data_IF_224265929274
#
_entry.id   IF_224265929274
#
_cell.length_a   1.000
_cell.length_b   1.000
_cell.length_c   1.000
_cell.angle_alpha   90.00
_cell.angle_beta   90.00
_cell.angle_gamma   90.00
#
_symmetry.space_group_name_H-M   'P 1'
#
loop_
_entity.id
_entity.type
_entity.pdbx_description
1 polymer ?
#
# COMPACT_ATOMS: atom_id res chain seq x y z
N UNK A 1 -9.84 -3.01 -24.09
CA UNK A 1 -9.86 -4.25 -23.50
C UNK A 1 -8.67 -5.07 -22.84
N UNK A 2 -9.35 -5.76 -22.01
CA UNK A 2 -10.42 -6.54 -21.44
C UNK A 2 -10.49 -5.67 -19.72
N UNK A 3 -12.16 -5.08 -19.72
CA UNK A 3 -12.71 -4.98 -18.35
C UNK A 3 -13.13 -6.57 -18.18
N UNK A 4 -12.13 -6.83 -17.21
CA UNK A 4 -12.63 -8.04 -16.40
C UNK A 4 -14.10 -7.63 -15.98
N UNK A 5 -14.80 -9.15 -16.17
CA UNK A 5 -16.59 -8.70 -16.27
C UNK A 5 -16.11 -9.08 -14.43
N UNK A 6 -16.95 -8.24 -13.70
CA UNK A 6 -16.92 -7.80 -12.17
C UNK A 6 -17.96 -8.44 -12.01
N UNK A 7 -17.86 -9.67 -11.17
CA UNK A 7 -18.58 -10.71 -10.56
C UNK A 7 -19.34 -9.37 -9.29
N UNK A 8 -20.90 -9.61 -9.44
CA UNK A 8 -21.29 -8.47 -8.44
C UNK A 8 -21.57 -8.76 -6.72
N UNK A 9 -20.84 -9.60 -7.50
CA UNK A 9 -20.97 -10.44 -5.70
C UNK A 9 -19.75 -10.18 -4.77
N UNK A 10 -18.73 -9.43 -5.44
CA UNK A 10 -17.66 -8.59 -4.78
C UNK A 10 -17.65 -7.29 -4.01
N UNK A 11 -17.59 -7.16 -3.41
CA UNK A 11 -18.02 -5.40 -2.15
C UNK A 11 -17.24 -5.05 -2.91
N UNK A 12 -17.34 -3.94 -3.53
CA UNK A 12 -16.32 -2.58 -3.87
C UNK A 12 -15.12 -2.37 -2.70
N UNK A 13 -14.37 -2.07 -3.28
CA UNK A 13 -12.81 -1.71 -2.10
C UNK A 13 -13.51 -0.62 -1.40
N UNK A 14 -12.91 -0.33 0.11
CA UNK A 14 -13.04 0.42 0.63
C UNK A 14 -11.84 1.39 0.54
N UNK A 15 -12.62 2.62 0.10
CA UNK A 15 -11.36 3.82 0.49
C UNK A 15 -11.50 4.92 0.95
N UNK A 16 -10.55 4.55 2.35
CA UNK A 16 -11.01 5.80 3.14
C UNK A 16 -10.26 6.97 3.29
N UNK A 17 -10.80 8.00 3.07
CA UNK A 17 -10.48 9.23 3.05
C UNK A 17 -10.06 10.01 4.34
N UNK A 18 -9.02 10.43 4.79
CA UNK A 18 -8.35 10.68 6.26
C UNK A 18 -7.50 11.91 5.71
N UNK A 19 -7.77 13.05 6.30
CA UNK A 19 -7.15 14.37 5.51
C UNK A 19 -6.21 14.36 4.55
N UNK A 20 -7.04 14.22 3.69
CA UNK A 20 -6.50 14.65 2.56
C UNK A 20 -5.98 13.34 1.67
N UNK A 21 -6.14 11.93 2.27
CA UNK A 21 -5.26 11.36 1.84
C UNK A 21 -6.50 9.94 1.13
N UNK A 22 -6.26 8.92 0.88
CA UNK A 22 -6.74 8.03 0.09
C UNK A 22 -6.09 6.86 0.18
N UNK A 23 -6.82 6.08 1.81
CA UNK A 23 -6.21 4.93 1.79
C UNK A 23 -6.68 3.73 2.09
N UNK A 24 -6.60 2.23 1.52
CA UNK A 24 -6.96 0.85 1.66
C UNK A 24 -6.38 0.02 2.70
N UNK A 25 -6.91 -0.24 3.51
CA UNK A 25 -6.08 -1.17 4.62
C UNK A 25 -6.67 -2.31 4.76
N UNK A 26 -7.27 -3.12 3.70
CA UNK A 26 -7.70 -4.35 3.46
C UNK A 26 -6.15 -4.79 2.30
N UNK A 27 -6.22 -6.33 2.48
CA UNK A 27 -4.76 -7.05 1.96
C UNK A 27 -5.46 -7.47 0.63
N UNK A 28 -6.51 -7.87 0.52
CA UNK A 28 -7.06 -8.60 -0.05
C UNK A 28 -8.03 -7.32 -1.54
N UNK A 29 -7.89 -6.40 -0.62
CA UNK A 29 -8.97 -5.53 -1.97
C UNK A 29 -7.38 -4.79 -2.48
N UNK A 30 -6.39 -4.63 -1.60
CA UNK A 30 -4.62 -4.33 -2.01
C UNK A 30 -4.26 -5.24 -3.23
N UNK A 31 -4.09 -6.38 -3.12
CA UNK A 31 -3.97 -7.67 -4.05
C UNK A 31 -5.19 -7.44 -5.37
N UNK A 32 -6.52 -6.79 -5.43
CA UNK A 32 -7.19 -6.92 -6.47
C UNK A 32 -6.82 -5.68 -7.00
N UNK A 33 -6.98 -4.25 -6.39
CA UNK A 33 -6.07 -3.22 -6.74
C UNK A 33 -4.83 -3.37 -8.07
N UNK A 34 -4.05 -3.86 -7.32
CA UNK A 34 -2.36 -4.46 -8.01
C UNK A 34 -2.74 -5.40 -9.22
N UNK A 35 -3.98 -6.40 -9.07
CA UNK A 35 -3.45 -7.33 -10.28
C UNK A 35 -4.89 -7.14 -11.31
N UNK A 36 -6.10 -6.49 -11.08
CA UNK A 36 -7.12 -6.29 -11.84
C UNK A 36 -6.48 -4.55 -12.39
N UNK A 37 -6.42 -3.85 -11.63
CA UNK A 37 -6.51 -2.66 -11.88
C UNK A 37 -5.36 -1.97 -12.55
N UNK A 38 -3.97 -2.93 -12.68
CA UNK A 38 -2.65 -2.06 -12.28
C UNK A 38 -2.18 -1.16 -12.08
N UNK A 39 -2.82 -1.23 -10.77
CA UNK A 39 -2.34 0.39 -9.96
C UNK A 39 -1.10 -0.23 -8.89
N UNK A 40 -0.45 0.39 -8.45
CA UNK A 40 0.79 -0.17 -7.94
C UNK A 40 0.98 1.31 -6.62
N UNK A 41 0.28 1.60 -6.39
CA UNK A 41 0.52 2.94 -5.22
C UNK A 41 1.29 2.88 -3.56
N UNK A 42 1.47 3.44 -3.07
CA UNK A 42 2.73 3.50 -1.98
C UNK A 42 1.93 2.89 -0.81
N UNK A 43 2.46 1.43 -0.13
CA UNK A 43 2.21 0.81 1.12
C UNK A 43 3.19 1.70 2.04
N UNK A 44 2.17 2.08 2.86
CA UNK A 44 2.28 3.28 4.27
C UNK A 44 2.40 2.98 5.45
N UNK A 45 2.98 3.33 6.33
CA UNK A 45 2.87 2.79 7.66
C UNK A 45 3.77 1.44 7.83
N UNK A 46 3.73 1.08 9.46
CA UNK A 46 4.07 -0.20 10.14
C UNK A 46 3.33 -0.43 11.09
N UNK A 47 2.66 -1.77 10.86
CA UNK A 47 1.76 -3.11 12.18
C UNK A 47 2.71 -2.22 13.03
N UNK A 48 1.59 -1.76 14.44
CA UNK A 48 2.21 -1.83 15.91
C UNK A 48 2.87 -3.02 16.52
N UNK A 49 2.54 -4.36 15.63
CA UNK A 49 2.85 -5.69 16.73
C UNK A 49 3.95 -6.12 15.80
N UNK A 50 4.34 -5.30 14.76
CA UNK A 50 6.19 -5.50 13.92
C UNK A 50 6.44 -4.25 13.84
N UNK A 51 7.17 -3.40 14.36
CA UNK A 51 7.34 -1.74 13.91
C UNK A 51 8.76 -2.21 13.01
N UNK A 52 9.14 -3.24 13.58
CA UNK A 52 10.58 -3.52 12.42
C UNK A 52 10.48 -3.98 10.66
N UNK A 53 8.99 -3.82 10.75
CA UNK A 53 8.89 -4.27 9.33
C UNK A 53 8.88 -3.82 8.18
N UNK A 54 9.41 -3.96 7.15
CA UNK A 54 9.75 -2.96 5.71
C UNK A 54 8.44 -2.54 4.74
N UNK A 55 8.13 -1.65 5.06
CA UNK A 55 7.12 -0.75 4.20
C UNK A 55 6.61 -1.93 3.26
N UNK A 56 7.47 -2.62 2.54
CA UNK A 56 6.68 -3.57 1.06
C UNK A 56 5.32 -4.34 1.77
N UNK A 57 5.50 -4.86 3.43
CA UNK A 57 4.76 -5.54 3.85
C UNK A 57 3.96 -4.98 4.41
N UNK A 58 3.75 -3.78 4.81
CA UNK A 58 2.76 -2.55 5.58
C UNK A 58 1.63 -2.36 4.92
N UNK A 59 0.64 -2.10 6.01
CA UNK A 59 -0.63 -1.41 5.02
C UNK A 59 -0.95 0.00 6.20
N UNK A 60 -1.36 0.53 6.18
CA UNK A 60 -2.27 0.99 4.94
C UNK A 60 -1.76 0.63 3.21
N UNK A 61 -2.59 1.08 2.36
CA UNK A 61 -2.21 1.44 1.05
C UNK A 61 -2.87 2.94 0.54
N UNK A 62 -1.65 3.57 0.43
CA UNK A 62 -1.73 5.16 0.26
C UNK A 62 -1.67 5.27 -1.34
N UNK A 63 -3.48 5.39 -1.85
CA UNK A 63 -4.20 5.89 -3.15
C UNK A 63 -3.32 7.37 -3.33
N UNK A 64 -2.83 7.94 -4.47
CA UNK A 64 -2.84 8.95 -5.52
C UNK A 64 -4.29 9.17 -5.85
N UNK A 65 -4.51 10.97 -5.59
CA UNK A 65 -6.28 11.10 -6.03
C UNK A 65 -6.25 10.56 -7.25
N UNK A 66 -5.59 10.72 -8.51
CA UNK A 66 -6.04 10.32 -9.43
C UNK A 66 -6.16 8.77 -9.70
N UNK A 67 -5.62 7.62 -8.70
CA UNK A 67 -5.77 6.58 -8.66
C UNK A 67 -7.00 5.90 -8.18
N UNK A 68 -7.48 7.21 -6.68
CA UNK A 68 -8.38 6.63 -6.33
C UNK A 68 -9.85 7.50 -7.15
N UNK A 69 -10.07 8.12 -7.94
CA UNK A 69 -11.11 8.69 -9.22
C UNK A 69 -11.04 7.60 -10.22
N UNK A 70 -10.08 7.36 -10.82
CA UNK A 70 -10.02 5.79 -11.28
C UNK A 70 -10.85 4.65 -11.00
N UNK A 71 -10.77 4.33 -9.55
CA UNK A 71 -11.40 3.38 -9.04
C UNK A 71 -12.86 3.82 -8.87
N UNK A 72 -12.86 4.93 -8.28
CA UNK A 72 -14.64 5.37 -7.94
C UNK A 72 -15.19 5.42 -9.50
N UNK A 73 -14.45 5.92 -10.80
CA UNK A 73 -15.19 6.38 -12.04
C UNK A 73 -15.59 4.28 -12.49
N UNK A 74 -14.65 3.66 -12.27
CA UNK A 74 -14.76 1.94 -12.90
C UNK A 74 -16.06 1.37 -11.82
N UNK A 75 -16.14 2.15 -10.63
CA UNK A 75 -17.56 1.39 -9.66
C UNK A 75 -16.50 0.20 -9.00
N UNK A 76 -15.07 0.03 -8.95
CA UNK A 76 -14.58 -0.91 -8.12
C UNK A 76 -14.20 -0.20 -6.52
N UNK A 77 -14.21 0.88 -6.65
CA UNK A 77 -13.81 1.45 -5.70
C UNK A 77 -15.32 2.28 -4.66
N UNK A 78 -14.90 2.46 -3.40
CA UNK A 78 -16.60 3.17 -2.87
C UNK A 78 -15.16 4.07 -2.14
N UNK A 79 -15.89 5.62 -2.40
CA UNK A 79 -15.06 6.46 -1.26
C UNK A 79 -15.73 6.87 0.13
N UNK A 80 -15.27 6.42 1.44
CA UNK A 80 -15.81 6.99 2.83
C UNK A 80 -15.23 7.44 3.60
N UNK A 81 -15.60 8.78 4.10
CA UNK A 81 -14.85 10.07 4.66
C UNK A 81 -15.05 9.74 5.80
N UNK A 82 -13.53 9.12 6.58
CA UNK A 82 -13.38 8.12 7.88
C UNK A 82 -13.80 9.22 8.91
N UNK A 83 -13.52 9.77 9.16
CA UNK A 83 -13.44 11.25 10.33
C UNK A 83 -15.54 11.41 10.31
N UNK A 84 -16.32 11.61 9.47
CA UNK A 84 -17.52 11.57 9.39
C UNK A 84 -18.16 10.13 9.51
N UNK A 85 -17.74 9.51 8.92
CA UNK A 85 -18.10 8.01 9.33
C UNK A 85 -17.79 7.22 11.04
N UNK A 86 -16.80 7.59 11.35
CA UNK A 86 -16.40 7.05 12.90
C UNK A 86 -17.01 8.00 13.87
N UNK A 87 -17.52 9.13 13.86
CA UNK A 87 -17.98 10.11 14.47
C UNK A 87 -19.59 9.73 14.64
N UNK A 88 -20.15 9.69 13.58
CA UNK A 88 -21.68 9.13 13.26
C UNK A 88 -21.80 7.86 13.85
N UNK A 89 -20.56 6.61 13.51
CA UNK A 89 -20.95 5.06 14.08
C UNK A 89 -21.00 5.46 15.77
N UNK A 90 -20.06 6.62 16.25
CA UNK A 90 -19.66 6.40 17.84
C UNK A 90 -20.58 7.17 18.47
N UNK A 91 -21.85 7.87 17.60
CA UNK A 91 -23.05 8.10 18.43
C UNK A 91 -24.28 7.30 18.23
N UNK A 92 -23.90 6.41 16.88
CA UNK A 92 -25.21 5.27 16.75
C UNK A 92 -25.87 4.86 18.02
N UNK A 93 -26.97 4.65 18.49
CA UNK A 93 -27.41 3.64 19.62
C UNK A 93 -27.64 2.17 19.63
N UNK A 94 -26.81 2.02 18.39
CA UNK A 94 -27.22 0.58 18.58
C UNK A 94 -26.02 -0.34 19.02
N UNK A 95 -27.16 -0.73 19.77
CA UNK A 95 -26.14 -1.66 21.18
C UNK A 95 -25.55 -2.68 20.08
N UNK A 96 -26.49 -3.88 19.54
CA UNK A 96 -26.50 -5.07 18.80
C UNK A 96 -25.23 -5.14 17.95
N UNK A 97 -24.96 -4.02 16.92
CA UNK A 97 -23.73 -3.74 15.98
C UNK A 97 -22.76 -3.73 17.14
N UNK A 98 -23.13 -2.85 17.92
CA UNK A 98 -21.51 -2.50 19.04
C UNK A 98 -21.47 -3.82 19.53
N UNK A 99 -22.19 -4.92 20.16
CA UNK A 99 -21.82 -6.43 20.21
C UNK A 99 -21.23 -7.12 19.59
N UNK A 100 -21.71 -6.89 18.36
CA UNK A 100 -21.31 -7.49 17.57
C UNK A 100 -19.76 -7.69 17.17
N UNK A 101 -19.05 -6.20 16.96
CA UNK A 101 -18.16 -5.85 16.79
C UNK A 101 -17.41 -6.07 17.94
N UNK A 102 -17.76 -6.03 19.69
CA UNK A 102 -16.62 -6.46 20.19
C UNK A 102 -16.64 -7.91 20.22
N UNK A 103 -17.33 -8.73 19.98
CA UNK A 103 -17.66 -10.06 19.56
C UNK A 103 -16.43 -10.47 18.53
N UNK A 104 -16.44 -9.69 17.65
CA UNK A 104 -15.43 -9.47 16.01
C UNK A 104 -13.82 -9.90 17.00
N UNK A 105 -13.81 -8.54 17.95
CA UNK A 105 -12.56 -7.91 18.40
C UNK A 105 -12.22 -9.36 19.38
N UNK A 106 -13.01 -10.06 19.98
CA UNK A 106 -12.77 -11.06 21.25
C UNK A 106 -11.88 -12.57 20.31
N UNK A 107 -12.95 -12.73 19.48
CA UNK A 107 -12.35 -13.72 18.63
C UNK A 107 -11.36 -13.74 17.91
N UNK A 108 -10.76 -12.58 17.41
CA UNK A 108 -9.40 -12.02 16.49
C UNK A 108 -8.31 -12.34 17.52
N UNK A 109 -8.57 -11.80 18.67
CA UNK A 109 -7.75 -11.55 20.14
C UNK A 109 -7.31 -13.64 20.15
N UNK A 110 -8.36 -14.28 20.61
CA UNK A 110 -8.62 -15.84 21.02
C UNK A 110 -7.55 -16.13 19.75
N UNK A 111 -7.77 -16.03 18.45
CA UNK A 111 -7.15 -16.66 17.32
C UNK A 111 -5.31 -16.23 17.36
N UNK A 112 -5.43 -14.66 17.20
CA UNK A 112 -4.04 -14.42 17.45
C UNK A 112 -3.35 -15.02 19.00
N UNK A 113 -3.54 -15.51 20.11
CA UNK A 113 -3.32 -15.89 21.04
C UNK A 113 -2.80 -17.23 20.69
N UNK A 114 -3.62 -18.28 20.01
CA UNK A 114 -3.28 -19.53 19.59
C UNK A 114 -2.28 -19.48 18.87
N UNK A 115 -2.12 -18.51 17.52
CA UNK A 115 -0.67 -18.63 16.96
C UNK A 115 -0.09 -18.29 17.01
N UNK A 116 0.10 -17.06 18.28
CA UNK A 116 1.34 -17.14 18.72
C UNK A 116 2.02 -18.18 20.05
N UNK A 117 0.99 -18.94 20.49
CA UNK A 117 1.54 -19.77 21.77
C UNK A 117 2.16 -20.96 19.95
N UNK A 118 1.38 -20.95 19.33
CA UNK A 118 1.65 -22.17 18.28
C UNK A 118 3.26 -21.96 18.13
N UNK A 119 3.36 -20.91 17.29
CA UNK A 119 4.64 -20.26 16.73
C UNK A 119 6.02 -20.55 17.72
N UNK A 120 5.70 -19.75 19.33
CA UNK A 120 6.74 -20.07 20.30
C UNK A 120 6.87 -21.61 20.45
N UNK A 121 5.87 -23.02 20.56
CA UNK A 121 6.31 -24.23 20.72
C UNK A 121 6.56 -24.14 19.12
N UNK A 122 6.70 -23.97 18.37
CA UNK A 122 7.28 -24.14 16.84
C UNK A 122 8.71 -24.25 16.83
N UNK A 123 9.11 -22.96 17.41
CA UNK A 123 10.44 -22.11 17.84
C UNK A 123 11.52 -22.99 18.89
N UNK A 124 10.79 -23.38 20.23
CA UNK A 124 10.99 -24.24 21.26
C UNK A 124 11.84 -25.31 20.76
N UNK A 125 10.66 -26.54 20.13
CA UNK A 125 10.96 -27.28 19.06
C UNK A 125 12.48 -27.45 18.41
N UNK A 126 12.19 -26.34 17.44
CA UNK A 126 13.45 -26.34 16.71
C UNK A 126 14.95 -25.72 17.43
N UNK A 127 14.58 -25.34 18.21
CA UNK A 127 15.90 -24.75 19.91
C UNK A 127 16.11 -26.14 19.85
N UNK A 128 15.53 -27.14 20.18
CA UNK A 128 15.50 -28.39 21.00
C UNK A 128 16.13 -29.20 20.01
N UNK A 129 16.01 -28.95 18.83
CA UNK A 129 16.55 -30.18 17.79
C UNK A 129 17.51 -29.38 17.65
N UNK A 130 18.28 -28.23 17.26
CA UNK A 130 19.66 -27.66 17.77
C UNK A 130 20.04 -28.22 18.62
N UNK A 131 20.23 -28.23 19.85
CA UNK A 131 20.39 -27.97 21.09
C UNK A 131 21.17 -29.58 20.89
N UNK A 132 20.06 -30.54 20.69
CA UNK A 132 20.19 -32.30 20.16
C UNK A 132 21.72 -32.53 19.39
N UNK A 133 21.52 -31.92 17.82
CA UNK A 133 22.49 -31.76 17.56
C UNK A 133 23.78 -30.89 17.70
N UNK A 134 23.87 -30.10 18.23
CA UNK A 134 25.00 -29.35 18.86
C UNK A 134 25.54 -29.98 19.78
N UNK A 135 25.18 -31.18 21.00
CA UNK A 135 25.33 -31.72 21.80
C UNK A 135 25.65 -33.23 21.24
N UNK A 136 25.14 -33.54 20.32
CA UNK A 136 25.92 -34.63 19.15
C UNK A 136 27.35 -34.57 18.90
N UNK A 137 27.48 -33.29 18.47
CA UNK A 137 28.96 -32.62 17.54
C UNK A 137 29.65 -32.44 18.95
N UNK A 138 29.51 -32.39 20.17
CA UNK A 138 30.42 -31.88 21.00
C UNK A 138 31.49 -33.07 21.72
N UNK A 139 30.76 -34.06 21.17
CA UNK A 139 31.65 -35.52 21.72
C UNK A 139 32.86 -35.86 21.08
N UNK A 140 33.81 -34.99 20.16
CA UNK A 140 34.83 -34.88 19.07
C UNK A 140 35.41 -33.59 19.77
N UNK A 141 36.95 -34.23 20.13
CA UNK A 141 37.64 -33.05 20.37
C UNK A 141 37.73 -32.09 19.78
N UNK A 142 38.67 -30.91 19.76
CA UNK A 142 39.06 -29.45 19.29
C UNK A 142 40.26 -29.32 18.44
N UNK A 143 39.67 -28.95 17.35
CA UNK A 143 41.20 -28.73 16.68
C UNK A 143 41.19 -27.34 16.15
N UNK A 144 42.20 -25.99 16.13
CA UNK A 144 41.97 -24.96 15.90
C UNK A 144 42.81 -24.46 14.47
N UNK A 145 41.26 -23.43 14.02
CA UNK A 145 41.62 -22.86 12.60
C UNK A 145 40.60 -22.31 12.25
N UNK A 146 40.81 -21.07 11.57
CA UNK A 146 40.47 -19.62 11.84
C UNK A 146 39.26 -19.14 11.39
N UNK A 147 38.69 -18.18 12.35
CA UNK A 147 37.71 -17.09 12.05
C UNK A 147 37.29 -16.62 10.81
N UNK A 148 36.32 -17.19 9.84
CA UNK A 148 35.60 -16.34 9.10
C UNK A 148 34.26 -16.00 9.94
N UNK A 149 34.03 -14.24 10.12
CA UNK A 149 32.64 -13.63 10.13
C UNK A 149 32.25 -13.72 9.40
N UNK A 150 31.10 -14.64 8.72
CA UNK A 150 29.54 -14.67 8.49
C UNK A 150 28.49 -14.76 8.97
N UNK A 151 28.21 -13.85 9.45
CA UNK A 151 27.42 -12.92 10.25
C UNK A 151 26.61 -11.39 9.53
N UNK A 152 26.75 -11.32 8.77
CA UNK A 152 26.05 -9.96 7.68
C UNK A 152 24.18 -10.08 7.83
N UNK A 153 23.87 -11.45 7.74
CA UNK A 153 22.02 -11.50 7.59
C UNK A 153 21.61 -11.85 8.98
N UNK A 154 21.09 -11.49 10.23
CA UNK A 154 20.62 -12.13 11.16
C UNK A 154 20.55 -11.58 12.38
N UNK A 155 20.81 -10.74 12.91
CA UNK A 155 21.02 -9.83 14.02
C UNK A 155 19.16 -9.58 14.76
N UNK A 156 18.72 -11.10 15.17
CA UNK A 156 17.98 -10.89 15.88
C UNK A 156 18.66 -10.29 17.14
N UNK A 157 18.56 -8.54 17.97
CA UNK A 157 19.03 -8.28 18.82
C UNK A 157 18.42 -9.09 19.97
N UNK A 158 18.83 -9.83 21.15
CA UNK A 158 18.17 -10.07 22.57
C UNK A 158 18.26 -9.08 22.85
N UNK A 159 16.43 -8.49 23.35
CA UNK A 159 16.02 -7.41 23.85
C UNK A 159 16.20 -7.94 25.06
N UNK A 160 17.70 -6.83 25.78
CA UNK A 160 18.03 -7.57 27.01
C UNK A 160 16.73 -6.25 27.92
N UNK A 161 15.94 -6.92 28.53
CA UNK A 161 14.72 -6.77 29.14
C UNK A 161 14.90 -5.58 30.19
N UNK A 162 14.56 -4.58 30.16
CA UNK A 162 14.26 -3.49 30.97
C UNK A 162 12.96 -3.75 32.46
N UNK A 163 13.99 -4.30 33.15
CA UNK A 163 12.74 -5.00 34.31
C UNK A 163 11.95 -3.76 34.56
N UNK A 164 10.54 -4.39 34.70
CA UNK A 164 9.69 -3.33 35.23
C UNK A 164 9.50 -2.92 36.60
N UNK A 165 9.96 -2.35 37.00
CA UNK A 165 9.40 -1.84 38.08
C UNK A 165 7.92 -1.44 38.27
N UNK A 166 7.45 -2.12 39.66
CA UNK A 166 5.63 -2.36 39.83
C UNK A 166 5.35 -3.52 40.09
N UNK A 167 4.68 -4.01 40.44
CA UNK A 167 4.05 -5.10 40.65
C UNK A 167 2.81 -5.08 40.76
N UNK A 168 2.08 -5.37 39.24
CA UNK A 168 1.11 -5.17 39.00
C UNK A 168 0.80 -6.49 37.73
N UNK A 169 0.57 -7.49 38.38
CA UNK A 169 0.57 -9.21 37.52
C UNK A 169 -0.44 -8.86 36.43
N UNK A 170 -0.33 -7.58 35.37
CA UNK A 170 -0.96 -7.69 34.46
C UNK A 170 -0.32 -8.78 33.30
N UNK A 171 -1.47 -10.02 33.29
CA UNK A 171 -1.03 -10.62 32.17
C UNK A 171 -0.98 -9.80 30.97
N UNK A 172 -0.05 -9.95 30.20
CA UNK A 172 0.41 -9.52 29.15
C UNK A 172 -0.85 -9.97 28.29
N UNK A 173 -1.84 -8.44 28.05
CA UNK A 173 -3.11 -9.06 27.23
C UNK A 173 -2.42 -8.72 25.39
N UNK A 174 -2.04 -9.68 24.77
CA UNK A 174 -2.55 -9.28 23.33
C UNK A 174 -3.16 -8.39 23.15
N UNK A 175 -2.56 -7.41 22.64
CA UNK A 175 -3.38 -6.51 21.86
C UNK A 175 -3.36 -6.52 20.13
N UNK A 176 -4.66 -7.26 20.01
CA UNK A 176 -4.22 -7.18 18.46
C UNK A 176 -4.98 -5.68 17.60
N UNK A 177 -4.29 -4.92 16.95
CA UNK A 177 -4.54 -4.03 16.22
C UNK A 177 -5.46 -4.90 14.87
N UNK A 178 -6.91 -4.89 14.48
CA UNK A 178 -7.36 -5.26 13.61
C UNK A 178 -6.97 -4.38 12.33
N UNK A 179 -6.09 -5.42 11.18
CA UNK A 179 -5.73 -4.76 9.77
C UNK A 179 -6.40 -4.55 8.92
N UNK A 180 -7.88 -4.49 9.21
CA UNK A 180 -8.77 -4.55 8.07
C UNK A 180 -9.50 -3.51 8.19
N UNK A 181 -10.63 -3.80 7.54
CA UNK A 181 -11.97 -2.53 8.00
C UNK A 181 -12.86 -3.61 7.75
N UNK A 182 -13.06 -5.02 7.81
CA UNK A 182 -14.06 -5.82 8.40
C UNK A 182 -14.53 -5.90 9.16
N UNK A 183 -15.91 -5.21 9.83
CA UNK A 183 -16.46 -5.13 10.60
C UNK A 183 -16.13 -3.74 11.54
N UNK A 184 -15.50 -2.89 10.40
CA UNK A 184 -15.50 -0.98 10.94
C UNK A 184 -17.50 -0.65 10.50
N UNK A 185 -18.39 -0.95 11.54
CA UNK A 185 -20.06 -0.36 11.53
C UNK A 185 -20.41 0.15 10.29
N UNK A 186 -21.31 -0.63 9.48
CA UNK A 186 -21.82 -0.26 8.44
C UNK A 186 -23.48 0.11 8.62
N UNK A 187 -23.75 1.49 9.35
CA UNK A 187 -24.79 1.94 9.55
C UNK A 187 -25.88 1.38 8.53
N UNK A 188 -27.15 0.54 8.53
CA UNK A 188 -27.62 -0.14 7.30
C UNK A 188 -28.35 1.13 6.62
N UNK A 189 -28.00 2.40 6.79
CA UNK A 189 -28.50 3.20 5.49
C UNK A 189 -27.49 4.75 5.53
N UNK A 190 -26.58 4.35 4.43
CA UNK A 190 -25.80 4.80 4.42
C UNK A 190 -26.22 6.32 3.25
N UNK A 191 -26.03 7.56 4.15
CA UNK A 191 -26.42 8.94 3.55
C UNK A 191 -24.70 9.06 2.52
N UNK A 192 -24.72 8.57 1.51
CA UNK A 192 -24.02 8.80 0.57
C UNK A 192 -24.27 10.74 0.66
N UNK A 193 -23.05 11.03 1.90
CA UNK A 193 -21.94 12.61 1.69
C UNK A 193 -21.64 12.67 0.53
N UNK A 194 -22.25 13.43 -0.36
CA UNK A 194 -21.31 13.54 -1.58
C UNK A 194 -20.09 13.99 -1.36
N UNK A 195 -18.84 12.99 -0.99
CA UNK A 195 -17.63 13.59 -1.13
C UNK A 195 -17.01 13.78 -1.81
N UNK A 196 -16.29 14.92 -2.04
CA UNK A 196 -15.92 15.94 -3.07
C UNK A 196 -14.95 14.61 -3.88
N UNK A 197 -15.29 14.25 -4.99
CA UNK A 197 -14.50 13.15 -6.00
C UNK A 197 -13.19 14.08 -5.85
N UNK A 198 -11.86 12.58 -5.80
CA UNK A 198 -10.69 13.02 -6.52
C UNK A 198 -10.01 14.15 -7.28
N UNK A 199 -9.03 15.17 -7.35
CA UNK A 199 -8.93 15.00 -8.97
C UNK A 199 -8.62 14.19 -10.41
N UNK A 200 -9.11 14.25 -11.01
CA UNK A 200 -8.75 13.44 -11.82
C UNK A 200 -7.72 13.90 -12.74
N UNK A 201 -6.48 13.05 -12.61
CA UNK A 201 -5.22 13.52 -13.86
C UNK A 201 -5.78 12.26 -15.30
N UNK A 202 -5.73 13.86 -15.64
CA UNK A 202 -6.23 12.82 -17.13
C UNK A 202 -4.95 12.45 -18.00
N UNK A 203 -3.86 12.76 -17.87
CA UNK A 203 -2.61 12.11 -18.38
C UNK A 203 -2.54 10.28 -17.67
N UNK A 204 -2.89 10.69 -16.14
CA UNK A 204 -3.17 9.01 -15.24
C UNK A 204 -3.79 8.34 -15.98
N UNK A 205 -5.30 8.79 -16.11
CA UNK A 205 -6.67 7.94 -16.91
C UNK A 205 -5.94 7.42 -18.36
N UNK A 206 -5.42 8.71 -19.23
CA UNK A 206 -5.09 8.34 -20.24
C UNK A 206 -3.94 6.94 -20.65
N UNK A 207 -3.22 7.12 -19.73
CA UNK A 207 -1.66 6.16 -19.87
C UNK A 207 -2.56 4.70 -18.76
N UNK A 208 -2.91 4.41 -17.68
CA UNK A 208 -4.11 3.49 -17.11
C UNK A 208 -5.16 2.98 -17.95
N UNK A 209 -5.63 3.52 -18.80
CA UNK A 209 -6.52 2.85 -20.14
C UNK A 209 -5.53 2.22 -21.27
N UNK A 210 -4.37 2.67 -21.21
CA UNK A 210 -3.70 1.78 -22.18
C UNK A 210 -2.86 0.53 -21.68
N UNK A 211 -3.30 0.46 -20.09
CA UNK A 211 -2.66 -0.99 -19.15
C UNK A 211 -1.33 -0.51 -19.04
N UNK A 212 -0.66 0.87 -18.78
CA UNK A 212 0.05 1.06 -18.09
C UNK A 212 0.44 0.89 -16.75
N UNK A 213 1.53 0.97 -16.19
CA UNK A 213 1.62 1.14 -14.66
C UNK A 213 2.37 1.84 -14.47
N UNK A 214 1.92 2.86 -12.85
CA UNK A 214 2.95 3.96 -12.99
C UNK A 214 2.95 3.51 -11.37
N UNK A 215 4.14 4.60 -11.11
CA UNK A 215 4.25 4.65 -9.45
C UNK A 215 4.78 6.26 -9.58
N UNK A 216 4.67 6.75 -8.04
CA UNK A 216 4.71 8.08 -7.82
C UNK A 216 6.29 8.37 -8.39
N UNK A 217 6.78 9.89 -9.07
CA UNK A 217 7.67 10.09 -9.77
C UNK A 217 9.09 11.24 -9.14
N UNK A 218 8.24 11.75 -7.71
CA UNK A 218 8.91 12.69 -7.54
C UNK A 218 10.66 12.37 -7.04
N UNK A 219 10.89 11.10 -6.98
CA UNK A 219 12.41 10.25 -6.55
C UNK A 219 13.41 11.11 -8.34
N UNK A 220 12.56 11.64 -9.07
CA UNK A 220 12.75 11.67 -10.86
C UNK A 220 12.60 12.85 -11.04
N UNK A 221 12.12 13.53 -10.38
CA UNK A 221 11.30 14.72 -10.51
C UNK A 221 10.26 15.18 -11.27
N UNK A 222 9.41 14.07 -11.61
CA UNK A 222 8.38 13.75 -12.31
C UNK A 222 7.00 13.71 -11.37
N UNK A 223 5.82 13.76 -11.89
CA UNK A 223 4.99 12.93 -11.50
C UNK A 223 4.61 11.88 -11.13
N UNK A 224 4.78 10.91 -11.87
CA UNK A 224 4.48 9.72 -12.39
C UNK A 224 6.11 9.30 -12.94
N UNK A 225 6.41 7.98 -12.48
CA UNK A 225 7.37 6.79 -13.56
C UNK A 225 6.28 5.90 -14.06
N UNK A 226 6.45 5.71 -15.54
CA UNK A 226 5.77 4.83 -15.83
C UNK A 226 6.16 3.60 -16.64
N UNK A 227 5.84 2.41 -16.81
CA UNK A 227 5.95 1.19 -16.65
C UNK A 227 5.43 0.48 -17.77
N UNK A 228 6.07 -0.03 -18.71
CA UNK A 228 4.92 -0.94 -19.69
C UNK A 228 4.61 -2.35 -19.20
N UNK A 229 4.59 -2.62 -18.04
CA UNK A 229 3.88 -3.96 -16.91
C UNK A 229 4.62 -3.55 -15.86
N UNK A 230 4.14 -4.59 -14.89
CA UNK A 230 4.35 -4.36 -13.56
C UNK A 230 6.08 -3.96 -13.07
N UNK A 231 5.92 -2.81 -12.00
CA UNK A 231 6.80 -2.58 -11.81
C UNK A 231 8.05 -3.70 -10.57
N UNK A 232 7.33 -4.69 -10.44
CA UNK A 232 8.31 -5.54 -10.24
C UNK A 232 9.34 -6.69 -10.81
N UNK A 233 8.93 -6.64 -12.40
CA UNK A 233 9.23 -7.51 -13.63
C UNK A 233 9.76 -6.04 -14.61
N UNK A 234 9.22 -5.04 -14.45
CA UNK A 234 9.88 -3.92 -15.88
C UNK A 234 10.69 -2.67 -14.78
N UNK A 235 11.48 -2.39 -15.95
CA UNK A 235 11.95 -1.04 -15.20
C UNK A 235 11.21 0.02 -16.53
N UNK A 236 11.03 1.30 -15.32
CA UNK A 236 9.91 2.36 -16.07
C UNK A 236 11.00 3.03 -17.29
N UNK A 237 9.92 3.01 -18.15
CA UNK A 237 10.21 3.84 -19.55
C UNK A 237 10.26 5.33 -19.75
N UNK A 238 9.36 5.56 -18.99
CA UNK A 238 9.32 7.38 -19.49
C UNK A 238 9.14 7.81 -17.57
N UNK A 239 9.39 8.79 -17.55
CA UNK A 239 8.81 10.20 -16.38
C UNK A 239 7.87 11.07 -17.30
N UNK A 240 6.71 10.69 -16.29
CA UNK A 240 5.70 11.65 -17.04
C UNK A 240 5.17 12.73 -16.14
N UNK A 241 4.83 14.08 -16.07
CA UNK A 241 4.33 14.98 -15.96
C UNK A 241 2.86 15.26 -16.68
N UNK A 242 1.77 15.57 -15.87
CA UNK A 242 0.85 15.96 -16.30
C UNK A 242 0.70 17.88 -16.31
N UNK A 243 0.16 18.18 -17.46
CA UNK A 243 0.12 19.85 -17.42
C UNK A 243 -1.63 20.01 -18.24
N UNK A 244 -1.96 21.03 -18.08
CA UNK A 244 -2.91 21.83 -18.19
C UNK A 244 -3.02 22.23 -19.06
N UNK A 245 -3.75 22.07 -20.22
CA UNK A 245 -4.10 22.36 -22.02
C UNK A 245 -3.15 23.68 -21.85
N UNK A 246 -3.53 24.78 -21.63
CA UNK A 246 -3.08 26.42 -21.71
C UNK A 246 -2.33 26.88 -20.88
N UNK A 247 -1.49 25.92 -20.02
CA UNK A 247 -0.65 25.98 -19.02
C UNK A 247 0.82 26.47 -19.94
N UNK A 248 1.37 27.31 -19.19
CA UNK A 248 2.63 27.79 -19.76
C UNK A 248 3.66 26.94 -19.79
N UNK A 249 4.45 26.25 -19.82
CA UNK A 249 5.44 25.66 -19.76
C UNK A 249 6.75 26.48 -19.95
N UNK A 250 7.64 26.36 -18.99
CA UNK A 250 9.03 26.91 -18.45
C UNK A 250 9.67 26.34 -20.00
N UNK A 251 10.60 27.26 -20.57
CA UNK A 251 11.40 25.85 -21.62
C UNK A 251 12.61 25.68 -20.80
N UNK A 252 12.89 26.04 -19.83
CA UNK A 252 14.07 25.37 -18.74
C UNK A 252 13.26 23.83 -17.88
N UNK A 253 12.02 23.94 -17.54
CA UNK A 253 11.66 22.93 -17.32
C UNK A 253 11.47 21.58 -17.95
N UNK A 254 11.21 22.06 -19.68
CA UNK A 254 11.17 20.91 -20.18
C UNK A 254 12.99 20.57 -20.52
N UNK A 255 13.72 21.32 -20.50
CA UNK A 255 15.43 20.96 -20.31
C UNK A 255 15.64 20.01 -19.32
N UNK A 256 14.90 20.72 -17.44
CA UNK A 256 15.60 20.27 -16.82
C UNK A 256 14.79 18.53 -16.83
N UNK A 257 13.52 18.73 -17.02
CA UNK A 257 13.09 17.18 -16.89
C UNK A 257 13.61 16.13 -18.02
N UNK A 258 13.98 16.90 -19.10
CA UNK A 258 14.71 15.72 -20.25
C UNK A 258 16.06 15.65 -19.35
N UNK A 259 17.03 16.17 -18.83
CA UNK A 259 17.87 16.12 -18.23
C UNK A 259 17.46 14.46 -17.50
N UNK A 260 17.14 15.46 -16.80
CA UNK A 260 16.36 13.98 -15.83
C UNK A 260 16.55 12.56 -15.93
N UNK A 261 15.33 12.56 -17.10
CA UNK A 261 14.97 11.71 -17.57
C UNK A 261 15.68 10.89 -18.34
N UNK A 262 16.73 11.38 -19.26
CA UNK A 262 18.09 11.33 -19.66
C UNK A 262 19.76 10.64 -18.85
N UNK A 263 19.26 11.11 -17.79
CA UNK A 263 20.07 10.76 -16.86
C UNK A 263 19.99 9.16 -16.78
N UNK A 264 18.48 8.69 -16.30
CA UNK A 264 18.42 7.41 -16.12
C UNK A 264 17.63 6.59 -16.92
N UNK A 265 18.14 7.08 -18.18
CA UNK A 265 17.82 6.64 -19.41
C UNK A 265 16.12 6.13 -20.14
N UNK A 266 15.44 7.20 -19.37
CA UNK A 266 14.20 7.20 -19.21
C UNK A 266 13.40 7.92 -20.34
N UNK A 267 12.69 8.26 -21.27
CA UNK A 267 11.90 9.20 -22.03
C UNK A 267 11.29 10.36 -20.68
N UNK A 268 11.28 11.67 -21.40
CA UNK A 268 10.46 13.14 -20.32
C UNK A 268 9.18 12.71 -21.63
N UNK A 269 8.04 12.33 -20.80
CA UNK A 269 6.78 11.94 -21.03
C UNK A 269 5.68 13.60 -20.38
N UNK A 270 5.34 14.27 -21.36
CA UNK A 270 4.37 15.02 -21.17
C UNK A 270 3.15 15.19 -21.68
N UNK A 271 2.11 16.10 -21.24
CA UNK A 271 0.81 15.78 -21.80
C UNK A 271 -0.04 16.27 -20.84
N UNK A 272 -1.26 16.86 -21.66
CA UNK A 272 -2.36 17.68 -20.60
C UNK A 272 -3.96 17.42 -21.39
N UNK A 273 -4.96 16.95 -21.20
CA UNK A 273 -6.68 16.98 -22.08
C UNK A 273 -6.51 18.26 -22.71
N UNK A 274 -7.09 17.33 -24.09
CA UNK A 274 -7.76 18.54 -25.16
C UNK A 274 -8.30 18.90 -25.00
N UNK A 275 -9.09 20.06 -24.51
CA UNK A 275 -10.26 20.85 -24.13
C UNK A 275 -11.24 20.55 -25.32
N UNK A 276 -12.61 20.16 -24.76
CA UNK A 276 -13.30 19.56 -26.08
C UNK A 276 -14.11 20.76 -26.68
N UNK A 277 -13.93 20.67 -28.26
CA UNK A 277 -14.23 22.03 -29.02
C UNK A 277 -15.50 21.55 -29.73
N UNK A 278 -15.65 19.66 -29.70
CA UNK A 278 -16.85 19.40 -30.38
C UNK A 278 -17.47 18.37 -29.80
N UNK A 279 -17.55 18.39 -28.59
CA UNK A 279 -18.51 17.12 -27.66
C UNK A 279 -18.02 15.77 -27.50
N UNK A 280 -16.60 15.52 -28.13
CA UNK A 280 -15.89 14.24 -28.52
C UNK A 280 -15.28 13.86 -27.67
N UNK A 281 -14.98 12.72 -27.48
CA UNK A 281 -14.80 11.82 -25.95
C UNK A 281 -12.92 12.60 -25.84
N UNK A 282 -13.28 12.25 -24.21
CA UNK A 282 -11.88 13.24 -23.87
C UNK A 282 -10.24 12.40 -24.58
N UNK A 283 -9.81 13.29 -24.79
CA UNK A 283 -8.33 13.41 -25.70
C UNK A 283 -7.49 13.66 -24.90
N UNK A 284 -6.36 12.69 -24.83
CA UNK A 284 -4.89 13.65 -24.26
C UNK A 284 -4.24 13.43 -25.25
N UNK A 285 -3.18 14.55 -25.45
CA UNK A 285 -2.27 14.67 -26.08
C UNK A 285 -1.30 14.77 -24.89
N UNK A 286 0.01 13.71 -25.64
CA UNK A 286 1.09 13.48 -24.82
C UNK A 286 2.36 13.63 -25.83
N UNK A 287 3.64 14.23 -25.35
CA UNK A 287 4.73 14.32 -26.12
C UNK A 287 5.60 13.85 -25.07
N UNK A 288 6.85 12.91 -26.02
CA UNK A 288 7.47 12.21 -25.62
C UNK A 288 9.08 13.37 -25.88
N UNK A 289 10.01 13.74 -25.07
CA UNK A 289 10.98 14.28 -25.37
C UNK A 289 12.35 13.64 -24.93
N UNK A 290 13.36 13.49 -25.49
CA UNK A 290 14.40 12.68 -25.50
C UNK A 290 15.81 13.55 -25.76
N UNK A 291 16.63 13.78 -25.39
CA UNK A 291 18.13 13.68 -25.80
C UNK A 291 18.42 13.58 -26.98
N UNK A 292 18.80 14.43 -27.85
CA UNK A 292 19.31 13.98 -29.61
C UNK A 292 20.73 13.72 -29.53
N UNK A 293 21.43 13.20 -29.22
CA UNK A 293 23.13 12.97 -29.35
C UNK A 293 23.69 11.82 -28.22
N UNK A 294 22.72 10.90 -27.59
CA UNK A 294 23.66 9.88 -27.13
C UNK A 294 23.19 8.80 -27.95
#
# INVERSE_FOLDING_TARGET
MAAALEDPSVPPVRISKIADRYLVFDAEDVATIRRSHNICSILVGTTPQNPTQNVFLSLPLELLPEEASVLIENKVGRLVEEASHHLSSLRSPDKATRQAYIALLKERRSKAQKLLAEDQAKKAATEQTRRNKGAKSAAAQPKPGPEVDDSLFGGAVPDKSSKPRDGVNAKPSVAVTPTTSEGLLVPLGEVEETVPQPLAGPLHQHLQSRGYFMTPGLRFGADYSVYPGDPLRYHAHFLATNYDWDEKIPMLDIVGSGRLGTSVKKGFLFGGEVPDVNGDAKQVRAFCVEWAGM
#
